data_IF_012861785093
#
_entry.id   IF_012861785093
#
_cell.length_a   1.000
_cell.length_b   1.000
_cell.length_c   1.000
_cell.angle_alpha   90.00
_cell.angle_beta   90.00
_cell.angle_gamma   90.00
#
_symmetry.space_group_name_H-M   'P 1'
#
loop_
_entity.id
_entity.type
_entity.pdbx_description
1 polymer ?
#
# COMPACT_ATOMS: atom_id res chain seq x y z
N UNK A 1 -5.17 4.03 -8.00
CA UNK A 1 -5.18 3.25 -7.11
C UNK A 1 -5.10 4.34 -5.45
N UNK A 2 -3.67 5.32 -5.42
CA UNK A 2 -3.62 5.59 -4.75
C UNK A 2 -4.41 6.77 -4.42
N UNK A 3 -5.34 7.22 -4.90
CA UNK A 3 -5.86 8.10 -4.79
C UNK A 3 -7.36 7.68 -4.43
N UNK A 4 -7.95 6.28 -4.32
CA UNK A 4 -8.88 5.84 -4.11
C UNK A 4 -8.75 5.60 -2.80
N UNK A 5 -7.51 5.15 -2.47
CA UNK A 5 -6.87 5.00 -0.60
C UNK A 5 -6.98 6.00 0.17
N UNK A 6 -6.60 7.60 -0.58
CA UNK A 6 -6.80 9.02 -0.10
C UNK A 6 -8.02 8.92 0.71
N UNK A 7 -9.03 8.56 0.31
CA UNK A 7 -10.51 8.57 1.21
C UNK A 7 -10.26 7.43 2.97
N UNK A 8 -9.70 6.66 2.79
CA UNK A 8 -9.16 6.06 3.82
C UNK A 8 -8.29 6.67 4.96
N UNK A 9 -7.16 7.37 4.03
CA UNK A 9 -6.24 7.84 5.01
C UNK A 9 -6.95 9.82 5.52
N UNK A 10 -7.67 10.16 4.97
CA UNK A 10 -8.45 11.46 5.13
C UNK A 10 -10.07 11.01 5.79
N UNK A 11 -10.05 10.66 6.32
CA UNK A 11 -11.29 10.50 7.03
C UNK A 11 -12.62 10.08 5.93
N UNK A 12 -12.46 9.81 5.28
CA UNK A 12 -13.60 9.63 4.36
C UNK A 12 -13.56 10.80 3.30
N UNK A 13 -12.88 11.58 3.25
CA UNK A 13 -13.02 12.32 2.29
C UNK A 13 -11.77 12.33 1.43
N UNK A 14 -12.25 12.79 -0.02
CA UNK A 14 -11.38 13.06 -0.96
C UNK A 14 -10.91 13.70 -0.91
N UNK A 15 -9.46 14.36 -1.26
CA UNK A 15 -9.21 15.67 -1.24
C UNK A 15 -9.04 15.41 -2.88
N UNK A 16 -8.96 17.25 -3.55
CA UNK A 16 -8.52 17.19 -4.75
C UNK A 16 -7.13 17.22 -4.73
N UNK A 17 -6.42 16.41 -6.02
CA UNK A 17 -4.78 16.31 -6.01
C UNK A 17 -4.29 17.15 -6.59
N UNK A 18 -3.49 17.88 -5.95
CA UNK A 18 -2.67 18.79 -6.64
C UNK A 18 -1.25 18.10 -7.38
N UNK A 19 -0.77 18.41 -8.91
CA UNK A 19 0.47 18.09 -9.16
C UNK A 19 1.28 18.71 -9.19
N UNK A 20 1.21 20.21 -9.43
CA UNK A 20 1.91 21.75 -9.10
C UNK A 20 1.25 22.25 -7.49
N UNK A 21 2.32 22.90 -6.83
CA UNK A 21 2.58 24.11 -5.62
C UNK A 21 1.10 24.97 -5.94
N UNK A 22 1.22 25.55 -7.38
CA UNK A 22 0.83 27.03 -7.52
C UNK A 22 -0.17 26.51 -8.11
N UNK A 23 -1.33 25.59 -8.08
CA UNK A 23 -2.53 25.24 -8.39
C UNK A 23 -3.33 26.04 -7.33
N UNK A 24 -3.95 27.34 -7.22
CA UNK A 24 -5.23 28.14 -5.80
C UNK A 24 -6.30 27.27 -6.50
N UNK A 25 -6.69 26.61 -7.38
CA UNK A 25 -7.98 26.36 -7.56
C UNK A 25 -8.17 24.71 -6.74
N UNK A 26 -8.07 24.94 -5.58
CA UNK A 26 -8.38 23.52 -4.55
C UNK A 26 -10.18 23.53 -4.24
N UNK A 27 -10.54 22.69 -5.05
CA UNK A 27 -12.09 22.43 -4.54
C UNK A 27 -12.01 21.39 -2.84
N UNK A 28 -12.95 22.04 -2.45
CA UNK A 28 -13.40 20.87 -1.12
C UNK A 28 -13.30 20.08 -0.77
N UNK A 29 -12.57 18.89 -0.44
CA UNK A 29 -12.74 17.71 -0.18
C UNK A 29 -14.40 17.06 0.12
N UNK A 30 -14.44 16.11 -1.03
CA UNK A 30 -15.65 15.46 -0.63
C UNK A 30 -16.04 15.11 -0.09
N UNK A 31 -16.68 14.39 0.57
CA UNK A 31 -17.39 13.32 1.91
C UNK A 31 -17.95 12.06 0.88
N UNK A 32 -16.98 11.16 1.26
CA UNK A 32 -17.12 10.08 0.34
C UNK A 32 -18.28 9.03 1.42
N UNK A 33 -17.59 8.97 2.03
CA UNK A 33 -17.64 8.07 3.22
C UNK A 33 -17.86 8.36 5.14
N UNK A 34 -18.34 7.82 5.75
CA UNK A 34 -18.61 8.22 6.94
C UNK A 34 -17.26 8.27 7.39
N UNK A 35 -16.70 8.98 8.50
CA UNK A 35 -15.60 8.98 9.37
C UNK A 35 -15.61 7.75 10.44
N UNK A 36 -16.41 7.16 10.42
CA UNK A 36 -16.63 6.13 11.48
C UNK A 36 -16.69 4.53 10.73
N UNK A 37 -17.19 4.92 9.65
CA UNK A 37 -16.48 3.40 8.59
C UNK A 37 -15.41 3.30 8.04
N UNK A 38 -14.79 4.65 7.79
CA UNK A 38 -13.58 4.97 7.58
C UNK A 38 -12.44 4.34 8.44
N UNK A 39 -12.78 5.03 9.80
CA UNK A 39 -12.05 4.34 10.81
C UNK A 39 -11.90 2.70 11.00
N UNK A 40 -12.41 2.40 10.75
CA UNK A 40 -12.88 0.93 10.78
C UNK A 40 -12.22 0.31 9.86
N UNK A 41 -12.22 0.28 8.56
CA UNK A 41 -11.30 0.00 7.53
C UNK A 41 -10.07 0.18 7.33
N UNK A 42 -9.43 1.63 8.03
CA UNK A 42 -8.33 1.73 8.47
C UNK A 42 -7.58 0.72 9.44
N UNK A 43 -8.59 0.62 10.32
CA UNK A 43 -8.03 -0.63 11.36
C UNK A 43 -7.84 -1.79 10.58
N UNK A 44 -9.13 -2.46 9.91
CA UNK A 44 -8.68 -3.34 9.12
C UNK A 44 -7.43 -3.65 8.15
N UNK A 45 -7.32 -2.46 7.72
CA UNK A 45 -6.37 -2.33 6.93
C UNK A 45 -4.76 -2.56 6.92
N UNK A 46 -4.62 -2.08 8.62
CA UNK A 46 -3.82 -2.27 9.67
C UNK A 46 -3.27 -3.57 10.26
N UNK A 47 -4.77 -4.61 10.23
CA UNK A 47 -4.36 -5.61 10.70
C UNK A 47 -4.00 -6.36 9.33
N UNK A 48 -4.14 -5.77 8.08
CA UNK A 48 -3.70 -6.98 7.12
C UNK A 48 -2.31 -6.95 7.10
N UNK A 49 -1.36 -5.47 7.36
CA UNK A 49 -0.27 -5.52 7.11
C UNK A 49 0.42 -5.54 8.66
N UNK A 50 -0.30 -6.46 9.04
CA UNK A 50 0.81 -6.83 10.82
C UNK A 50 1.42 -8.06 10.54
N UNK A 51 2.00 -8.61 11.57
CA UNK A 51 2.70 -10.02 11.30
C UNK A 51 2.49 -11.03 11.01
N UNK A 52 0.85 -11.30 10.99
CA UNK A 52 0.30 -11.91 11.06
C UNK A 52 -0.77 -11.93 9.89
N UNK A 53 -1.17 -10.99 9.38
CA UNK A 53 -1.85 -10.41 8.13
C UNK A 53 -0.86 -10.88 6.53
N UNK A 54 -1.74 -11.18 5.67
CA UNK A 54 -1.45 -11.46 3.67
C UNK A 54 -0.42 -10.04 3.73
N UNK A 55 -0.31 -9.13 4.23
CA UNK A 55 0.47 -7.81 3.76
C UNK A 55 2.00 -7.68 4.80
N UNK A 56 2.36 -9.16 5.96
CA UNK A 56 3.10 -8.54 6.72
C UNK A 56 4.81 -8.40 6.27
N UNK A 57 4.87 -8.60 5.10
CA UNK A 57 6.28 -7.76 4.40
C UNK A 57 6.14 -6.59 3.75
N UNK A 58 5.17 -5.95 4.40
CA UNK A 58 5.00 -4.24 4.65
C UNK A 58 5.30 -3.62 5.70
N UNK A 59 5.57 -4.66 7.06
CA UNK A 59 5.86 -4.24 8.09
C UNK A 59 7.11 -3.56 8.16
N UNK A 60 6.94 -2.17 9.05
CA UNK A 60 8.04 -1.36 8.78
C UNK A 60 8.15 -1.45 10.45
N UNK A 61 9.45 -1.67 11.48
CA UNK A 61 9.54 -1.37 12.50
C UNK A 61 9.76 0.15 12.82
N UNK A 62 9.02 0.24 14.24
CA UNK A 62 9.06 1.51 14.79
C UNK A 62 7.48 2.17 13.80
N UNK A 63 6.82 1.94 12.96
CA UNK A 63 6.07 2.53 12.14
C UNK A 63 4.66 1.40 11.70
N UNK A 64 3.36 2.12 12.25
CA UNK A 64 2.27 1.45 11.70
C UNK A 64 2.20 1.97 10.31
N UNK A 65 1.74 0.37 9.88
CA UNK A 65 1.31 0.37 8.10
C UNK A 65 0.27 -0.23 8.16
N UNK A 66 -0.83 0.64 6.95
CA UNK A 66 -2.36 0.30 7.08
C UNK A 66 -1.95 0.01 5.13
N UNK A 67 -2.52 -1.46 4.98
CA UNK A 67 -2.11 -1.60 3.45
C UNK A 67 -3.44 -2.80 2.79
N UNK A 68 -3.26 -3.01 1.93
CA UNK A 68 -3.74 -4.04 1.18
C UNK A 68 -2.70 -4.89 0.11
N UNK A 69 -2.79 -5.97 -0.45
CA UNK A 69 -2.07 -6.88 -1.35
C UNK A 69 -3.09 -6.96 -2.16
N UNK A 70 -2.70 -7.11 -3.25
CA UNK A 70 -3.60 -7.34 -4.69
C UNK A 70 -2.63 -8.40 -5.61
N UNK A 71 -3.10 -9.27 -6.70
CA UNK A 71 -2.38 -9.78 -7.34
C UNK A 71 -3.55 -10.37 -8.20
N UNK A 72 -3.04 -10.53 -9.81
CA UNK A 72 -4.34 -10.16 -10.86
C UNK A 72 -3.42 -11.06 -11.78
N UNK A 73 -4.06 -12.11 -12.20
CA UNK A 73 -3.52 -12.82 -13.37
C UNK A 73 -3.39 -12.09 -14.87
N UNK A 74 -2.68 -11.86 -15.84
CA UNK A 74 -2.23 -11.12 -16.57
C UNK A 74 -2.95 -11.53 -18.05
N UNK A 75 -3.88 -10.74 -18.86
CA UNK A 75 -4.05 -11.06 -19.80
C UNK A 75 -3.21 -11.13 -21.01
N UNK A 76 -3.56 -11.70 -22.34
CA UNK A 76 -2.14 -11.80 -23.23
C UNK A 76 -2.97 -12.03 -24.67
N UNK A 77 -3.82 -11.20 -25.10
CA UNK A 77 -4.00 -11.34 -26.58
C UNK A 77 -5.73 -11.99 -26.24
N UNK A 78 -6.16 -11.35 -25.08
CA UNK A 78 -7.54 -11.50 -24.63
C UNK A 78 -7.95 -13.15 -23.82
N UNK A 79 -6.80 -13.91 -23.43
CA UNK A 79 -6.67 -14.39 -22.80
C UNK A 79 -5.95 -14.69 -21.55
N UNK A 80 -6.19 -15.38 -20.64
CA UNK A 80 -4.74 -15.57 -19.47
C UNK A 80 -3.73 -15.79 -19.92
N UNK A 81 -2.81 -15.48 -19.54
CA UNK A 81 -1.05 -15.39 -19.90
C UNK A 81 -1.18 -17.23 -19.21
N UNK A 82 -0.74 -18.09 -20.29
CA UNK A 82 -0.62 -19.74 -20.22
C UNK A 82 0.84 -20.21 -19.20
N UNK A 83 1.88 -18.84 -19.13
CA UNK A 83 2.85 -19.14 -18.19
C UNK A 83 2.62 -18.27 -16.89
N UNK A 84 1.11 -18.08 -16.85
CA UNK A 84 0.62 -17.70 -15.49
C UNK A 84 1.82 -16.25 -15.12
N UNK A 85 1.43 -15.68 -15.20
CA UNK A 85 2.31 -14.43 -15.43
C UNK A 85 1.31 -13.34 -14.16
N UNK A 86 1.68 -12.36 -13.69
CA UNK A 86 1.11 -11.79 -12.68
C UNK A 86 1.26 -10.44 -12.84
N UNK A 87 -0.01 -9.61 -12.24
CA UNK A 87 0.93 -8.29 -11.41
C UNK A 87 0.48 -8.08 -10.34
N UNK A 88 1.19 -7.68 -9.26
CA UNK A 88 1.23 -7.66 -8.19
C UNK A 88 0.98 -6.20 -8.03
N UNK A 89 0.10 -6.46 -6.53
CA UNK A 89 0.20 -4.95 -5.70
C UNK A 89 -0.11 -4.63 -4.19
N UNK A 90 0.53 -3.71 -4.06
CA UNK A 90 0.10 -3.32 -2.90
C UNK A 90 0.05 -1.75 -2.42
N UNK A 91 -0.91 -1.41 -1.98
CA UNK A 91 -1.42 0.05 -2.07
C UNK A 91 -1.54 0.00 -0.42
N UNK A 92 -0.81 1.39 0.45
CA UNK A 92 -1.02 1.45 1.96
C UNK A 92 -1.00 2.87 1.87
N UNK A 93 -0.85 3.24 3.72
CA UNK A 93 -0.51 4.32 4.10
C UNK A 93 0.19 4.40 5.08
N UNK A 94 1.05 5.41 5.86
CA UNK A 94 1.88 5.14 6.97
C UNK A 94 1.89 6.67 7.55
N UNK A 95 1.72 7.08 8.94
CA UNK A 95 1.38 6.11 9.94
C UNK A 95 -0.13 5.35 9.29
N UNK A 96 -0.68 4.51 10.32
CA UNK A 96 -1.72 3.94 10.00
C UNK A 96 -2.85 4.68 11.04
N UNK A 97 -2.88 5.67 12.19
CA UNK A 97 -3.64 6.14 12.68
C UNK A 97 -4.07 7.74 12.16
N UNK A 98 -2.59 8.33 11.71
CA UNK A 98 -2.68 9.84 11.52
C UNK A 98 -1.35 9.51 10.20
N UNK A 99 -2.23 9.72 8.83
CA UNK A 99 -1.38 9.19 7.88
C UNK A 99 -0.62 10.19 7.04
N UNK A 100 0.58 10.22 7.13
CA UNK A 100 1.34 11.40 6.54
C UNK A 100 1.82 10.65 4.84
N UNK A 101 1.85 9.43 4.38
CA UNK A 101 2.08 9.02 3.00
C UNK A 101 1.31 8.20 2.63
N UNK A 102 0.81 7.90 1.20
CA UNK A 102 0.04 6.86 1.22
C UNK A 102 1.58 6.67 -0.52
N UNK A 103 0.86 5.07 -0.55
CA UNK A 103 1.79 4.97 -1.84
C UNK A 103 1.36 3.54 -2.40
N UNK A 104 1.11 3.53 -3.25
CA UNK A 104 0.68 2.29 -3.81
C UNK A 104 2.20 1.92 -5.44
N UNK A 105 2.11 0.34 -5.33
CA UNK A 105 3.27 -0.32 -5.90
C UNK A 105 2.62 -1.62 -6.64
N UNK A 106 2.75 -1.61 -7.89
CA UNK A 106 2.49 -2.02 -9.12
C UNK A 106 3.96 -2.69 -9.71
N UNK A 107 3.69 -4.11 -9.89
CA UNK A 107 4.88 -4.70 -10.17
C UNK A 107 4.14 -5.83 -11.23
N UNK A 108 4.52 -5.22 -12.63
CA UNK A 108 3.99 -6.30 -14.07
C UNK A 108 5.30 -7.39 -14.25
N UNK A 109 4.36 -8.30 -14.12
CA UNK A 109 5.50 -9.55 -14.61
C UNK A 109 7.04 -9.95 -13.62
N UNK A 110 6.74 -9.95 -12.05
CA UNK A 110 7.70 -9.96 -11.46
C UNK A 110 8.13 -11.27 -11.34
N UNK A 111 9.91 -11.25 -12.07
CA UNK A 111 10.65 -12.07 -11.74
C UNK A 111 10.95 -13.05 -11.14
N UNK A 112 11.09 -11.85 -10.01
CA UNK A 112 12.17 -12.83 -8.24
C UNK A 112 10.89 -12.21 -7.36
N UNK A 113 10.58 -13.17 -6.45
CA UNK A 113 9.52 -12.90 -5.64
C UNK A 113 10.58 -13.82 -4.13
N UNK A 114 9.92 -13.17 -2.80
CA UNK A 114 10.71 -13.92 -1.57
C UNK A 114 9.54 -15.51 -1.65
N UNK A 115 10.32 -16.03 -1.58
CA UNK A 115 9.68 -17.66 -1.63
C UNK A 115 10.41 -18.33 -0.43
N UNK A 116 9.50 -18.45 0.80
CA UNK A 116 10.06 -19.20 1.79
C UNK A 116 10.22 -20.47 2.08
N UNK A 117 11.05 -20.97 2.31
CA UNK A 117 11.65 -22.81 2.60
C UNK A 117 11.16 -23.78 1.79
N UNK A 118 11.06 -23.59 0.18
CA UNK A 118 10.58 -24.60 -0.91
C UNK A 118 10.68 -24.19 -1.97
N UNK A 119 12.30 -24.58 -2.62
CA UNK A 119 12.25 -23.78 -3.63
C UNK A 119 11.73 -24.87 -4.99
N UNK A 120 11.49 -25.92 -4.30
CA UNK A 120 10.78 -27.06 -5.34
C UNK A 120 9.46 -26.39 -5.65
N UNK A 121 9.02 -25.56 -4.76
CA UNK A 121 7.52 -24.88 -5.56
C UNK A 121 7.60 -24.04 -6.41
N UNK A 122 7.42 -24.00 -7.61
CA UNK A 122 7.51 -22.83 -8.55
C UNK A 122 5.90 -21.76 -7.69
N UNK A 123 6.68 -21.29 -7.07
CA UNK A 123 5.45 -20.06 -6.47
C UNK A 123 5.46 -19.13 -7.36
N UNK A 124 4.19 -18.69 -7.69
CA UNK A 124 3.51 -17.81 -8.62
C UNK A 124 3.67 -16.19 -7.72
N UNK A 125 4.36 -15.28 -8.10
CA UNK A 125 4.88 -14.12 -7.33
C UNK A 125 3.80 -13.10 -7.05
N UNK A 126 3.43 -12.96 -6.13
CA UNK A 126 1.89 -12.41 -5.15
C UNK A 126 2.19 -11.34 -4.64
N UNK A 127 1.45 -10.25 -4.58
CA UNK A 127 1.70 -9.04 -3.77
C UNK A 127 2.32 -9.15 -2.55
N UNK A 128 1.67 -10.09 -1.91
CA UNK A 128 2.40 -10.64 -0.95
C UNK A 128 4.21 -10.77 -0.48
N UNK A 129 4.66 -11.37 -1.19
CA UNK A 129 5.82 -11.48 -1.62
C UNK A 129 6.59 -10.93 -2.81
N UNK A 130 6.08 -10.26 -3.26
CA UNK A 130 6.60 -8.96 -4.56
C UNK A 130 6.53 -7.30 -3.85
N UNK A 131 5.23 -7.10 -4.11
CA UNK A 131 5.18 -5.84 -4.15
C UNK A 131 4.76 -5.03 -2.76
N UNK A 132 4.67 -5.95 -1.71
CA UNK A 132 4.56 -5.99 -0.37
C UNK A 132 6.08 -5.55 -0.24
N UNK A 133 6.99 -6.02 -0.52
CA UNK A 133 8.53 -5.59 -0.15
C UNK A 133 9.02 -4.33 -1.07
N UNK A 134 8.55 -4.14 -1.59
CA UNK A 134 8.27 -3.18 -2.76
C UNK A 134 8.46 -2.19 -1.94
N UNK A 135 7.37 -2.06 -1.31
CA UNK A 135 6.49 -1.04 -0.70
C UNK A 135 7.09 -0.72 0.89
N UNK A 136 7.76 -1.85 1.56
CA UNK A 136 8.04 -1.67 2.58
C UNK A 136 9.86 -0.59 2.91
N UNK A 137 10.49 -1.16 2.20
CA UNK A 137 11.54 -0.40 1.49
C UNK A 137 11.46 0.82 1.42
N UNK A 138 10.64 0.95 0.07
CA UNK A 138 10.61 2.68 -0.68
C UNK A 138 9.95 3.53 1.20
N UNK A 139 9.10 2.91 1.46
CA UNK A 139 8.15 3.76 2.91
C UNK A 139 8.99 3.56 4.05
N UNK A 140 9.99 2.63 4.33
CA UNK A 140 10.62 3.00 4.86
C UNK A 140 11.72 4.48 4.80
N UNK A 141 12.51 3.78 3.79
CA UNK A 141 13.13 5.07 3.58
C UNK A 141 12.55 6.57 3.59
N UNK A 142 11.39 7.04 2.86
CA UNK A 142 10.62 7.87 3.09
C UNK A 142 10.34 8.35 4.56
N UNK A 143 9.79 7.36 5.78
CA UNK A 143 9.80 8.07 7.02
C UNK A 143 10.76 8.11 7.64
N UNK A 144 11.98 7.44 7.51
CA UNK A 144 13.28 7.83 8.04
C UNK A 144 14.19 9.02 7.80
N UNK A 145 13.57 9.38 6.67
CA UNK A 145 14.33 10.56 6.31
C UNK A 145 13.08 12.06 6.41
N UNK A 146 12.35 11.77 6.99
CA UNK A 146 10.97 13.01 7.81
C UNK A 146 11.45 13.31 8.83
N UNK A 147 12.07 14.26 9.18
CA UNK A 147 12.34 14.57 11.06
C UNK A 147 11.07 14.29 11.17
N UNK A 148 10.30 14.84 11.31
CA UNK A 148 8.42 14.95 11.83
C UNK A 148 8.12 13.25 12.08
N UNK A 149 8.42 12.24 11.55
CA UNK A 149 8.53 11.01 11.83
C UNK A 149 9.26 10.51 12.70
N UNK A 150 11.03 10.97 12.45
CA UNK A 150 12.11 10.70 13.44
C UNK A 150 11.20 10.64 15.05
N UNK A 151 10.93 12.11 15.00
CA UNK A 151 10.62 12.74 16.40
C UNK A 151 9.55 11.52 17.19
N UNK A 152 8.81 11.23 16.32
CA UNK A 152 7.84 10.29 17.35
C UNK A 152 8.34 8.88 17.19
N UNK A 153 9.33 8.15 17.24
CA UNK A 153 10.05 7.40 17.41
C UNK A 153 11.02 7.35 18.84
N UNK A 154 11.39 8.76 18.88
CA UNK A 154 12.24 8.43 20.50
C UNK A 154 11.35 9.28 21.42
N UNK A 155 9.87 9.63 21.33
CA UNK A 155 8.94 9.93 22.45
C UNK A 155 8.17 8.54 22.90
#
# INVERSE_FOLDING_TARGET
>A
LARAYLVFANNGALPSLKIFKDLNNIKNPQQVFSPKSTKRIAEILDSVASNEGSGYRAVIDGYSVAGKTGTAEMVVEGNYDKKGAQRTYFVGFSPAKNPKYIMAVRLDHPKKCFVYRRPELKRRCEGSNSASIAFQKAMKRILINDPEMNSILES
#
